data_IF_917854679063
#
_entry.id   IF_917854679063
#
_cell.length_a   1.000
_cell.length_b   1.000
_cell.length_c   1.000
_cell.angle_alpha   90.00
_cell.angle_beta   90.00
_cell.angle_gamma   90.00
#
_symmetry.space_group_name_H-M   'P 1'
#
loop_
_entity.id
_entity.type
_entity.pdbx_description
1 polymer ?
#
# COMPACT_ATOMS: atom_id res chain seq x y z
N UNK A 1 -2.34 4.09 -18.47
CA UNK A 1 -3.50 4.23 -18.33
C UNK A 1 -5.14 4.98 -18.55
N UNK A 2 -5.22 4.87 -19.68
CA UNK A 2 -6.27 4.98 -20.09
C UNK A 2 -7.52 3.35 -19.81
N UNK A 3 -6.81 2.16 -19.65
CA UNK A 3 -7.76 0.76 -18.75
C UNK A 3 -7.97 1.47 -17.79
N UNK A 4 -7.45 2.18 -16.95
CA UNK A 4 -7.39 2.31 -15.54
C UNK A 4 -8.37 3.70 -15.61
N UNK A 5 -8.23 4.35 -16.16
CA UNK A 5 -9.33 5.33 -16.54
C UNK A 5 -11.04 4.71 -17.02
N UNK A 6 -10.67 4.05 -17.34
CA UNK A 6 -11.81 3.24 -18.38
C UNK A 6 -13.24 2.54 -17.17
N UNK A 7 -12.00 2.01 -16.09
CA UNK A 7 -12.53 0.62 -15.18
C UNK A 7 -12.93 2.00 -13.88
N UNK A 8 -12.16 3.15 -14.03
CA UNK A 8 -13.18 4.03 -12.87
C UNK A 8 -12.00 4.03 -11.30
N UNK A 9 -10.80 3.16 -11.47
CA UNK A 9 -9.97 2.63 -10.55
C UNK A 9 -9.31 4.10 -10.17
N UNK A 10 -9.39 4.96 -11.11
CA UNK A 10 -8.72 6.31 -10.66
C UNK A 10 -9.86 7.49 -10.39
N UNK A 11 -9.05 7.24 -8.70
CA UNK A 11 -9.60 8.72 -8.03
C UNK A 11 -10.00 10.25 -8.70
N UNK A 12 -10.21 10.68 -9.20
CA UNK A 12 -10.43 11.99 -9.58
C UNK A 12 -9.56 13.20 -8.73
N UNK A 13 -9.50 12.98 -6.87
CA UNK A 13 -9.01 13.75 -6.33
C UNK A 13 -7.28 13.19 -6.92
N UNK A 14 -6.71 12.09 -6.58
CA UNK A 14 -5.98 11.23 -6.60
C UNK A 14 -4.97 10.55 -7.93
N UNK A 15 -5.07 10.91 -8.45
CA UNK A 15 -4.55 10.60 -10.13
C UNK A 15 -3.34 9.42 -9.77
N UNK A 16 -2.33 9.68 -9.06
CA UNK A 16 -1.02 8.83 -8.76
C UNK A 16 -1.68 7.71 -7.76
N UNK A 17 -2.73 7.63 -7.10
CA UNK A 17 -3.17 6.90 -6.15
C UNK A 17 -2.52 6.87 -4.53
N UNK A 18 -2.41 5.76 -4.12
CA UNK A 18 -1.84 5.09 -2.44
C UNK A 18 -0.89 6.71 -2.65
N UNK A 19 0.19 6.70 -3.15
CA UNK A 19 1.27 7.86 -3.02
C UNK A 19 0.91 9.00 -2.85
N UNK A 20 0.48 9.23 -3.59
CA UNK A 20 -0.35 11.23 -3.89
C UNK A 20 -1.22 11.26 -2.71
N UNK A 21 -2.53 10.31 -2.68
CA UNK A 21 -3.30 10.26 -1.49
C UNK A 21 -2.48 10.21 0.21
N UNK A 22 -1.47 9.71 0.05
CA UNK A 22 -0.82 9.58 1.42
C UNK A 22 0.17 10.86 1.56
N UNK A 23 1.09 11.10 0.48
CA UNK A 23 1.70 12.41 0.48
C UNK A 23 0.55 13.89 1.51
N UNK A 24 -0.52 13.85 0.41
CA UNK A 24 -1.39 14.61 0.70
C UNK A 24 -1.80 14.52 2.60
N UNK A 25 -2.56 13.20 2.69
CA UNK A 25 -2.73 12.94 3.87
C UNK A 25 -1.99 13.41 4.95
N UNK A 26 -0.76 12.59 4.61
CA UNK A 26 0.74 13.37 5.91
C UNK A 26 0.50 14.82 6.26
N UNK A 27 0.61 15.43 5.04
CA UNK A 27 0.53 16.92 4.54
C UNK A 27 -0.76 17.82 5.47
N UNK A 28 -2.01 16.88 5.86
CA UNK A 28 -2.73 17.71 6.44
C UNK A 28 -4.14 17.18 5.92
N UNK A 29 -4.45 17.43 4.37
CA UNK A 29 -5.38 16.73 3.69
C UNK A 29 -6.64 16.00 4.34
N UNK A 30 -8.13 16.30 4.78
CA UNK A 30 -8.91 15.08 4.84
C UNK A 30 -10.20 15.07 3.99
N UNK A 31 -10.05 13.68 3.77
CA UNK A 31 -11.22 13.13 2.73
C UNK A 31 -11.84 12.35 3.53
N UNK A 32 -12.84 12.26 4.39
CA UNK A 32 -13.22 11.37 5.25
C UNK A 32 -13.18 9.71 4.70
N UNK A 33 -14.20 9.61 3.85
CA UNK A 33 -14.72 8.52 2.53
C UNK A 33 -13.24 7.94 2.51
N UNK A 34 -12.58 8.76 1.48
CA UNK A 34 -11.51 8.36 0.95
C UNK A 34 -10.68 7.66 2.01
N UNK A 35 -10.15 8.55 3.02
CA UNK A 35 -9.46 8.52 4.31
C UNK A 35 -9.84 7.53 4.62
N UNK A 36 -10.77 6.79 5.05
CA UNK A 36 -11.36 5.60 5.99
C UNK A 36 -11.27 4.47 4.69
N UNK A 37 -11.49 4.72 3.51
CA UNK A 37 -11.25 3.46 2.53
C UNK A 37 -9.63 3.09 2.23
N UNK A 38 -8.90 3.76 2.42
CA UNK A 38 -7.28 3.73 2.20
C UNK A 38 -6.96 3.03 3.63
N UNK A 39 -7.24 3.98 4.17
CA UNK A 39 -6.51 3.36 6.26
C UNK A 39 -7.03 1.85 5.89
N UNK A 40 -8.08 1.29 5.47
CA UNK A 40 -8.72 0.13 5.88
C UNK A 40 -8.10 -0.93 5.10
N UNK A 41 -6.93 -0.55 3.80
CA UNK A 41 -6.50 -1.46 2.97
C UNK A 41 -5.22 -1.15 3.17
N UNK A 42 -4.57 -0.09 3.84
CA UNK A 42 -3.20 -0.04 4.48
C UNK A 42 -3.61 -1.02 5.89
N UNK A 43 -4.35 -1.11 6.97
CA UNK A 43 -4.52 -2.08 7.52
C UNK A 43 -4.05 -3.41 7.03
N UNK A 44 -4.94 -4.07 6.06
CA UNK A 44 -5.22 -5.21 5.24
C UNK A 44 -3.73 -5.54 5.17
N UNK A 45 -2.57 -4.55 4.34
CA UNK A 45 -1.60 -4.99 3.92
C UNK A 45 -0.72 -4.79 5.09
N UNK A 46 -0.72 -4.08 6.12
CA UNK A 46 0.23 -4.48 7.37
C UNK A 46 0.68 -5.56 7.71
N UNK A 47 -0.96 -6.50 7.54
CA UNK A 47 -0.86 -7.85 7.89
C UNK A 47 0.48 -8.69 7.50
N UNK A 48 0.72 -8.38 6.20
CA UNK A 48 2.09 -9.19 5.31
C UNK A 48 3.29 -8.68 6.10
N UNK A 49 4.08 -7.68 6.66
CA UNK A 49 4.82 -7.92 7.73
C UNK A 49 4.45 -8.80 8.39
N UNK A 50 3.74 -8.74 9.68
CA UNK A 50 3.49 -10.18 10.52
C UNK A 50 3.75 -11.38 9.74
N UNK A 51 3.22 -11.33 9.03
CA UNK A 51 3.66 -12.74 7.86
C UNK A 51 4.82 -13.26 7.86
N UNK A 52 5.78 -11.91 7.17
CA UNK A 52 7.28 -12.12 6.96
C UNK A 52 8.03 -12.46 8.24
N UNK A 53 7.55 -11.80 9.91
CA UNK A 53 8.37 -11.44 10.73
C UNK A 53 8.08 -13.27 11.27
N UNK A 54 6.79 -13.83 11.38
CA UNK A 54 6.47 -15.08 11.87
C UNK A 54 7.11 -16.37 11.01
N UNK A 55 7.08 -15.89 9.71
CA UNK A 55 7.38 -17.01 8.98
C UNK A 55 8.95 -16.96 8.03
N UNK A 56 9.58 -16.26 8.18
CA UNK A 56 10.83 -15.80 7.29
C UNK A 56 11.71 -15.49 8.22
N UNK A 57 12.90 -16.09 7.83
CA UNK A 57 14.48 -15.57 8.63
C UNK A 57 14.91 -14.62 8.01
N UNK A 58 15.74 -14.12 8.93
CA UNK A 58 16.20 -12.19 9.27
C UNK A 58 16.93 -12.48 7.68
N UNK A 59 16.82 -11.28 6.87
CA UNK A 59 17.36 -11.24 6.00
C UNK A 59 17.39 -12.23 4.71
N UNK A 60 16.52 -12.97 4.68
CA UNK A 60 16.07 -14.18 3.19
C UNK A 60 14.58 -13.19 2.62
N UNK A 61 14.73 -12.50 1.60
CA UNK A 61 14.49 -12.04 0.68
C UNK A 61 13.46 -13.27 -0.66
N UNK A 62 14.43 -14.60 -0.40
CA UNK A 62 14.01 -15.53 -0.68
C UNK A 62 12.18 -15.64 -0.39
N UNK A 63 12.21 -16.10 0.93
CA UNK A 63 10.64 -16.46 1.58
C UNK A 63 9.67 -15.02 1.19
N UNK A 64 8.36 -15.59 0.84
CA UNK A 64 7.07 -15.08 0.87
C UNK A 64 7.24 -13.78 0.06
N UNK A 65 8.03 -13.99 -1.67
CA UNK A 65 8.30 -12.98 -2.41
C UNK A 65 7.45 -12.31 -3.00
N UNK A 66 5.74 -13.43 -2.67
CA UNK A 66 4.18 -12.16 -2.82
C UNK A 66 3.85 -11.41 -1.97
N UNK A 67 4.58 -11.77 -1.10
CA UNK A 67 3.78 -10.82 0.26
C UNK A 67 4.87 -9.51 -0.09
N UNK A 68 6.36 -10.18 -0.08
CA UNK A 68 7.03 -8.57 -0.50
C UNK A 68 6.64 -7.60 -1.47
N UNK A 69 6.23 -8.60 -2.58
CA UNK A 69 5.87 -7.67 -3.79
C UNK A 69 4.54 -6.99 -3.67
N UNK A 70 3.66 -7.14 -2.63
CA UNK A 70 2.78 -6.35 -2.19
C UNK A 70 3.09 -5.52 -1.32
N UNK A 71 3.96 -5.46 -0.20
CA UNK A 71 4.76 -4.63 0.41
C UNK A 71 5.15 -3.61 -0.52
N UNK A 72 5.89 -3.82 -1.32
CA UNK A 72 6.74 -2.95 -2.25
C UNK A 72 5.66 -2.06 -2.86
N UNK A 73 4.56 -2.86 -3.68
CA UNK A 73 3.35 -1.78 -4.41
C UNK A 73 2.95 -0.86 -3.73
N UNK A 74 2.86 -0.91 -2.05
CA UNK A 74 2.53 0.17 -1.03
C UNK A 74 3.38 1.04 -0.72
N UNK A 75 4.75 1.11 -1.13
CA UNK A 75 5.85 1.84 -0.59
C UNK A 75 6.57 1.15 0.38
N UNK A 76 5.93 -0.06 1.05
CA UNK A 76 6.99 -0.77 2.24
C UNK A 76 7.68 -1.12 2.01
N UNK A 77 9.27 -0.89 2.22
CA UNK A 77 10.37 -1.41 2.35
C UNK A 77 10.71 -2.77 3.29
N UNK A 78 10.04 -3.56 2.01
CA UNK A 78 10.26 -5.24 3.19
C UNK A 78 11.74 -5.92 3.04
N UNK A 79 12.82 -5.31 2.87
CA UNK A 79 14.30 -5.51 3.06
C UNK A 79 14.54 -5.64 4.80
N UNK A 80 14.25 -4.29 5.01
CA UNK A 80 14.04 -3.88 6.67
C UNK A 80 13.36 -5.13 7.27
N UNK A 81 12.70 -5.75 7.27
CA UNK A 81 11.95 -6.67 8.28
C UNK A 81 12.39 -7.85 9.00
#
# INVERSE_FOLDING_TARGET
MKTWQEKGWIHSGDPRGWFQWYCRYYYGRRLPEEDQIQIKRWKAIKRHVGAIKKNCEKNDQSCRKKQRQTLLHWAYDSRKI
#
